data_IF_418772986425
#
_entry.id   IF_418772986425
#
_cell.length_a   1.000
_cell.length_b   1.000
_cell.length_c   1.000
_cell.angle_alpha   90.00
_cell.angle_beta   90.00
_cell.angle_gamma   90.00
#
_symmetry.space_group_name_H-M   'P 1'
#
loop_
_entity.id
_entity.type
_entity.pdbx_description
1 polymer ?
#
# COMPACT_ATOMS: atom_id res chain seq x y z
N UNK A 1 8.36 -14.29 -17.02
CA UNK A 1 6.87 -14.80 -16.08
C UNK A 1 6.86 -16.50 -16.34
N UNK A 2 6.78 -16.86 -17.36
CA UNK A 2 6.83 -18.30 -18.06
C UNK A 2 7.49 -19.12 -16.91
N UNK A 3 8.95 -18.75 -16.77
CA UNK A 3 9.89 -19.52 -15.67
C UNK A 3 9.15 -19.05 -14.58
N UNK A 4 8.33 -18.71 -13.71
CA UNK A 4 8.00 -18.37 -12.79
C UNK A 4 6.82 -18.71 -12.49
N UNK A 5 5.86 -18.91 -13.42
CA UNK A 5 4.61 -19.33 -12.92
C UNK A 5 4.44 -20.49 -14.22
N UNK A 6 4.40 -22.26 -14.00
CA UNK A 6 4.28 -22.98 -14.74
C UNK A 6 3.12 -23.15 -14.89
N UNK A 7 2.03 -23.01 -16.69
CA UNK A 7 1.02 -23.53 -16.87
C UNK A 7 0.55 -21.79 -17.19
N UNK A 8 1.15 -20.50 -17.12
CA UNK A 8 0.79 -19.87 -17.74
C UNK A 8 1.18 -19.64 -19.26
N UNK A 9 0.43 -19.22 -19.67
CA UNK A 9 0.15 -19.07 -21.23
C UNK A 9 0.28 -17.52 -21.71
N UNK A 10 1.26 -16.91 -22.52
CA UNK A 10 1.45 -15.82 -22.74
C UNK A 10 0.69 -15.91 -24.51
N UNK A 11 0.22 -14.84 -24.39
CA UNK A 11 -0.11 -14.13 -25.85
C UNK A 11 0.58 -12.99 -26.25
N UNK A 12 1.10 -12.74 -27.26
CA UNK A 12 1.38 -11.58 -27.79
C UNK A 12 0.82 -11.44 -28.78
N UNK A 13 0.45 -9.86 -29.01
CA UNK A 13 -0.01 -9.10 -29.96
C UNK A 13 1.22 -7.91 -29.99
N UNK A 14 1.13 -7.39 -31.40
CA UNK A 14 2.02 -6.42 -31.50
C UNK A 14 0.86 -4.97 -31.73
N UNK A 15 0.06 -5.17 -32.22
CA UNK A 15 -1.19 -4.19 -32.28
C UNK A 15 -2.47 -4.06 -31.70
N UNK A 16 -3.72 -3.18 -31.41
CA UNK A 16 -4.51 -3.30 -30.54
C UNK A 16 -5.54 -4.70 -31.30
N UNK A 17 -5.36 -4.74 -32.39
CA UNK A 17 -6.74 -5.08 -33.12
C UNK A 17 -6.47 -6.91 -32.73
N UNK A 18 -5.51 -6.99 -32.92
CA UNK A 18 -4.86 -8.40 -32.53
C UNK A 18 -5.06 -9.01 -31.08
N UNK A 19 -4.78 -7.72 -30.15
CA UNK A 19 -4.71 -7.84 -29.03
C UNK A 19 -6.02 -7.74 -28.04
N UNK A 20 -7.33 -7.35 -29.70
CA UNK A 20 -8.92 -7.37 -29.06
C UNK A 20 -8.93 -9.08 -29.20
N UNK A 21 -8.70 -9.16 -30.46
CA UNK A 21 -9.54 -10.30 -31.09
C UNK A 21 -9.21 -11.41 -30.25
N UNK A 22 -7.36 -11.88 -29.29
CA UNK A 22 -6.94 -12.34 -28.80
C UNK A 22 -7.43 -12.38 -27.39
N UNK A 23 -7.68 -11.45 -26.90
CA UNK A 23 -8.44 -10.95 -25.35
C UNK A 23 -9.64 -11.62 -25.09
N UNK A 24 -10.74 -11.13 -26.34
CA UNK A 24 -12.09 -11.90 -26.63
C UNK A 24 -12.04 -13.66 -26.73
N UNK A 25 -11.15 -14.00 -27.61
CA UNK A 25 -11.77 -15.08 -27.91
C UNK A 25 -10.46 -15.82 -26.84
N UNK A 26 -9.76 -15.66 -25.77
CA UNK A 26 -8.79 -16.17 -24.66
C UNK A 26 -9.46 -15.54 -22.86
N UNK A 27 -10.11 -14.71 -23.31
CA UNK A 27 -10.49 -14.39 -22.21
C UNK A 27 -9.31 -13.96 -20.87
N UNK A 28 -8.25 -13.32 -20.77
CA UNK A 28 -7.00 -13.19 -20.49
C UNK A 28 -7.29 -12.85 -18.92
N UNK A 29 -6.78 -13.72 -17.89
CA UNK A 29 -6.47 -13.25 -16.71
C UNK A 29 -5.93 -11.47 -16.59
N UNK A 30 -5.29 -11.51 -17.26
CA UNK A 30 -4.30 -10.22 -17.13
C UNK A 30 -3.67 -9.91 -18.27
N UNK A 31 -3.25 -8.37 -19.08
CA UNK A 31 -2.85 -7.97 -20.07
C UNK A 31 -1.89 -6.78 -19.58
N UNK A 32 -0.79 -6.66 -20.18
CA UNK A 32 0.47 -6.08 -20.09
C UNK A 32 0.00 -5.23 -21.50
N UNK A 33 0.44 -4.02 -21.53
CA UNK A 33 0.01 -2.79 -22.48
C UNK A 33 1.02 -1.64 -22.89
N UNK A 34 1.80 -1.33 -23.80
CA UNK A 34 2.60 -0.42 -24.02
C UNK A 34 2.32 0.47 -24.14
N UNK A 35 2.97 1.94 -23.26
CA UNK A 35 2.16 2.72 -23.23
C UNK A 35 1.70 3.71 -24.37
N UNK A 36 2.32 3.04 -25.07
CA UNK A 36 2.15 4.34 -26.61
C UNK A 36 0.62 3.81 -26.99
N UNK A 37 0.51 2.38 -26.81
CA UNK A 37 -0.88 1.71 -27.45
C UNK A 37 -2.21 2.69 -26.43
N UNK A 38 -1.40 2.73 -25.22
CA UNK A 38 -2.95 3.23 -24.39
C UNK A 38 -3.24 4.65 -24.65
N UNK A 39 -2.11 5.45 -25.34
CA UNK A 39 -2.66 6.88 -26.05
C UNK A 39 -3.52 7.00 -26.64
N UNK A 40 -3.96 5.63 -27.86
CA UNK A 40 -4.30 5.46 -29.07
C UNK A 40 -6.00 5.72 -28.38
N UNK A 41 -6.62 6.23 -29.62
CA UNK A 41 -8.10 6.79 -29.93
C UNK A 41 -9.10 5.31 -29.46
N UNK A 42 -8.26 4.12 -29.95
CA UNK A 42 -8.41 3.01 -30.73
C UNK A 42 -8.57 1.98 -29.09
N UNK A 43 -7.80 2.48 -28.19
CA UNK A 43 -7.43 1.70 -26.62
C UNK A 43 -9.29 1.53 -25.90
N UNK A 44 -9.68 2.83 -26.50
CA UNK A 44 -10.73 2.59 -25.84
C UNK A 44 -12.03 1.39 -25.63
N UNK A 45 -11.89 1.30 -26.66
CA UNK A 45 -12.58 0.09 -26.87
C UNK A 45 -11.86 -1.10 -26.32
N UNK A 46 -10.56 -1.61 -25.82
CA UNK A 46 -10.01 -2.05 -25.11
C UNK A 46 -10.39 -1.86 -23.52
N UNK A 47 -10.19 -1.26 -23.46
CA UNK A 47 -11.03 -0.51 -21.61
C UNK A 47 -12.10 -1.07 -21.71
N UNK A 48 -13.10 -1.11 -22.56
CA UNK A 48 -14.36 -1.67 -22.25
C UNK A 48 -14.88 -2.74 -22.69
N UNK A 49 -13.75 -3.68 -23.25
CA UNK A 49 -13.21 -5.31 -23.28
C UNK A 49 -12.96 -5.35 -21.76
N UNK A 50 -11.97 -4.88 -21.73
CA UNK A 50 -11.18 -5.37 -20.52
C UNK A 50 -12.07 -5.05 -18.99
N UNK A 51 -12.89 -4.32 -19.36
CA UNK A 51 -13.89 -4.30 -18.07
C UNK A 51 -15.37 -5.09 -17.67
N UNK A 52 -15.18 -5.51 -19.30
CA UNK A 52 -16.82 -6.91 -19.33
C UNK A 52 -15.91 -7.93 -18.89
N UNK A 53 -15.03 -7.83 -18.98
CA UNK A 53 -14.14 -9.30 -19.23
C UNK A 53 -13.33 -9.54 -17.82
N UNK A 54 -13.79 -8.35 -16.98
CA UNK A 54 -13.11 -8.62 -15.49
C UNK A 54 -11.30 -8.59 -15.72
N UNK A 55 -10.42 -8.38 -16.87
CA UNK A 55 -9.28 -8.37 -17.46
C UNK A 55 -8.97 -7.45 -16.59
N UNK A 56 -7.63 -7.79 -15.79
CA UNK A 56 -6.96 -6.81 -14.96
C UNK A 56 -5.65 -6.42 -16.40
N UNK A 57 -5.18 -5.07 -15.84
CA UNK A 57 -4.49 -4.40 -17.08
C UNK A 57 -3.18 -3.78 -16.68
N UNK A 58 -1.96 -3.42 -17.07
CA UNK A 58 -0.93 -2.65 -16.72
C UNK A 58 -1.01 -2.06 -17.92
N UNK A 59 0.00 -0.37 -17.12
CA UNK A 59 0.56 0.41 -19.13
C UNK A 59 2.44 0.22 -18.60
N UNK A 60 3.26 -0.46 -19.85
CA UNK A 60 4.25 -0.84 -19.39
C UNK A 60 4.92 0.49 -20.38
N UNK A 61 5.36 1.62 -19.76
CA UNK A 61 6.23 2.48 -20.16
C UNK A 61 7.27 2.37 -20.17
N UNK A 62 8.65 3.36 -21.19
CA UNK A 62 9.75 3.31 -21.98
C UNK A 62 10.47 3.68 -20.80
N UNK A 63 10.04 4.83 -19.91
CA UNK A 63 10.92 5.25 -18.78
C UNK A 63 9.92 6.16 -17.80
N UNK A 64 10.77 6.38 -16.95
CA UNK A 64 10.17 7.17 -15.38
C UNK A 64 9.94 8.56 -15.75
N UNK A 65 10.24 9.20 -17.20
CA UNK A 65 9.86 10.47 -17.77
C UNK A 65 8.68 11.04 -18.61
N UNK A 66 8.58 9.32 -18.94
CA UNK A 66 7.10 9.25 -19.58
C UNK A 66 6.13 9.77 -18.95
N UNK A 67 4.88 10.51 -20.05
CA UNK A 67 3.28 10.94 -19.08
C UNK A 67 2.75 10.07 -19.01
N UNK A 68 2.15 9.60 -17.89
CA UNK A 68 1.17 8.64 -18.04
C UNK A 68 -0.19 8.66 -18.31
N UNK A 69 -0.02 7.42 -19.08
CA UNK A 69 -1.02 7.54 -19.74
C UNK A 69 -2.56 8.22 -19.23
N UNK A 70 -2.58 7.76 -17.85
CA UNK A 70 -4.00 8.35 -16.98
C UNK A 70 -4.47 9.64 -16.99
N UNK A 71 -3.04 10.01 -17.28
CA UNK A 71 -3.20 11.97 -17.34
C UNK A 71 -3.83 12.30 -18.88
N UNK A 72 -3.60 11.56 -19.98
CA UNK A 72 -4.11 11.72 -21.19
C UNK A 72 -6.00 11.32 -21.60
N UNK A 73 -5.94 10.35 -21.05
CA UNK A 73 -7.83 10.33 -21.14
C UNK A 73 -8.46 10.09 -19.65
N UNK A 74 -9.60 10.81 -19.43
CA UNK A 74 -10.30 10.67 -17.95
C UNK A 74 -10.69 8.68 -18.07
N UNK A 75 -11.30 8.38 -19.15
CA UNK A 75 -11.42 7.09 -18.91
C UNK A 75 -10.38 6.31 -18.29
N UNK A 76 -9.56 6.52 -18.38
CA UNK A 76 -8.10 5.80 -17.75
C UNK A 76 -8.38 5.47 -16.32
N UNK A 77 -9.14 6.88 -15.53
CA UNK A 77 -9.14 6.60 -14.03
C UNK A 77 -10.25 6.26 -13.57
N UNK A 78 -10.74 5.23 -14.28
CA UNK A 78 -12.62 4.50 -13.87
C UNK A 78 -12.13 3.37 -14.54
N UNK A 79 -11.25 2.38 -13.10
CA UNK A 79 -11.00 1.01 -13.43
C UNK A 79 -9.82 0.11 -12.56
N UNK A 80 -10.10 -0.72 -11.90
CA UNK A 80 -9.09 -1.72 -11.22
C UNK A 80 -8.13 -1.87 -11.95
N UNK A 81 -6.87 -1.56 -11.69
CA UNK A 81 -5.65 -2.19 -11.99
C UNK A 81 -4.25 -1.28 -13.01
N UNK A 82 -4.52 -0.39 -13.45
CA UNK A 82 -3.47 0.42 -14.07
C UNK A 82 -2.64 0.97 -12.59
N UNK A 83 -1.11 0.04 -12.73
CA UNK A 83 -0.12 0.37 -11.87
C UNK A 83 0.83 0.85 -13.53
N UNK A 84 1.67 1.67 -13.39
CA UNK A 84 2.85 1.80 -14.07
C UNK A 84 3.68 1.20 -13.99
N UNK A 85 4.48 0.51 -14.92
CA UNK A 85 5.38 0.03 -15.05
C UNK A 85 6.28 0.12 -16.00
N UNK A 86 7.40 0.32 -15.80
CA UNK A 86 8.86 1.16 -16.83
C UNK A 86 9.31 -0.37 -17.17
N UNK A 87 9.42 -0.10 -18.74
CA UNK A 87 10.66 -1.12 -19.17
C UNK A 87 11.91 -1.22 -18.47
N UNK A 88 12.98 -0.79 -17.80
CA UNK A 88 13.78 -0.60 -16.82
C UNK A 88 13.45 -1.26 -15.15
N UNK A 89 12.61 -1.66 -14.98
CA UNK A 89 11.91 -2.36 -13.55
C UNK A 89 12.49 -3.71 -14.15
N UNK A 90 13.11 -4.12 -13.41
CA UNK A 90 13.60 -5.83 -12.72
C UNK A 90 12.68 -6.68 -13.35
N UNK A 91 12.62 -7.85 -14.13
CA UNK A 91 12.07 -8.93 -13.97
C UNK A 91 11.14 -9.29 -12.73
N UNK A 92 11.83 -9.26 -11.25
CA UNK A 92 11.93 -9.42 -9.82
C UNK A 92 9.83 -8.81 -10.16
N UNK A 93 10.75 -7.46 -10.21
CA UNK A 93 9.64 -6.15 -9.70
C UNK A 93 8.33 -6.36 -10.33
N UNK A 94 8.61 -7.04 -12.16
CA UNK A 94 7.32 -7.34 -12.98
C UNK A 94 7.05 -8.39 -12.42
N UNK A 95 7.46 -9.58 -11.59
CA UNK A 95 6.76 -10.55 -11.29
C UNK A 95 5.68 -10.37 -9.62
N UNK A 96 6.17 -9.54 -9.11
CA UNK A 96 5.90 -8.93 -7.69
C UNK A 96 4.50 -8.42 -8.57
N UNK A 97 4.16 -7.36 -9.28
CA UNK A 97 2.73 -6.49 -9.26
C UNK A 97 2.33 -7.99 -10.20
N UNK A 98 2.67 -8.70 -11.21
CA UNK A 98 1.77 -10.01 -11.42
C UNK A 98 1.38 -10.63 -10.53
N UNK A 99 1.98 -11.16 -9.47
CA UNK A 99 1.17 -11.44 -8.14
C UNK A 99 0.76 -11.29 -7.61
N UNK A 100 0.62 -9.86 -7.24
CA UNK A 100 0.11 -8.87 -6.74
C UNK A 100 -2.04 -8.91 -7.55
N UNK A 101 -1.18 -8.62 -8.76
CA UNK A 101 -2.54 -8.48 -9.72
C UNK A 101 -3.38 -9.83 -10.38
N UNK A 102 -2.83 -10.71 -9.77
CA UNK A 102 -3.59 -12.33 -10.15
C UNK A 102 -3.89 -12.39 -8.31
N UNK A 103 -3.55 -12.02 -7.42
CA UNK A 103 -4.20 -12.44 -6.04
C UNK A 103 -5.12 -11.58 -6.04
N UNK A 104 -5.24 -9.87 -6.17
CA UNK A 104 -6.56 -9.07 -6.00
C UNK A 104 -7.77 -10.19 -5.90
N UNK A 105 -8.96 -9.11 -5.27
CA UNK A 105 -10.34 -9.80 -5.16
C UNK A 105 -10.56 -9.18 -6.58
N UNK A 106 -11.49 -10.11 -7.38
CA UNK A 106 -12.35 -9.63 -8.81
C UNK A 106 -13.63 -9.10 -8.13
N UNK A 107 -13.71 -7.56 -9.05
CA UNK A 107 -14.79 -6.62 -9.37
C UNK A 107 -15.74 -7.34 -9.12
N UNK A 108 -16.53 -7.98 -9.49
CA UNK A 108 -17.67 -8.68 -9.53
C UNK A 108 -17.79 -9.52 -8.08
N UNK A 109 -16.75 -9.86 -7.36
CA UNK A 109 -16.76 -10.90 -6.23
C UNK A 109 -18.08 -10.21 -5.10
N UNK A 110 -19.17 -10.58 -5.03
CA UNK A 110 -20.01 -10.14 -4.42
C UNK A 110 -19.70 -9.13 -3.16
N UNK A 111 -19.37 -8.31 -2.78
CA UNK A 111 -19.61 -7.31 -1.77
C UNK A 111 -20.51 -8.08 -0.82
N UNK A 112 -20.18 -8.69 -0.39
CA UNK A 112 -20.43 -9.08 1.20
C UNK A 112 -20.42 -8.15 1.88
N UNK A 113 -22.06 -7.94 2.10
CA UNK A 113 -22.62 -6.77 3.17
C UNK A 113 -21.81 -7.60 4.25
N UNK A 114 -20.81 -7.36 4.90
CA UNK A 114 -20.07 -7.38 6.21
C UNK A 114 -21.49 -7.10 7.30
N UNK A 115 -22.17 -7.87 7.80
CA UNK A 115 -22.57 -8.01 8.76
C UNK A 115 -21.76 -7.00 9.71
N UNK A 116 -23.14 -5.54 9.64
CA UNK A 116 -22.30 -4.72 10.61
C UNK A 116 -22.02 -5.15 12.17
N UNK A 117 -20.56 -5.67 12.75
CA UNK A 117 -20.85 -5.44 14.12
C UNK A 117 -21.52 -4.03 14.63
N UNK A 118 -22.14 -4.41 15.83
CA UNK A 118 -22.57 -3.45 16.70
C UNK A 118 -21.53 -2.49 16.95
N UNK A 119 -21.81 -1.49 17.02
CA UNK A 119 -20.96 -0.54 17.02
C UNK A 119 -20.75 -0.61 18.65
N UNK A 120 -19.74 -0.98 18.97
CA UNK A 120 -19.13 -1.04 20.32
C UNK A 120 -18.19 0.43 20.36
N UNK A 121 -18.89 1.27 21.73
CA UNK A 121 -18.38 2.43 22.36
C UNK A 121 -16.67 2.57 21.81
N UNK A 122 -16.62 4.31 21.13
CA UNK A 122 -15.08 4.12 20.91
C UNK A 122 -14.04 4.41 21.95
N UNK A 123 -13.67 3.04 22.42
CA UNK A 123 -12.53 3.09 23.55
C UNK A 123 -11.10 3.20 23.11
N UNK A 124 -10.96 3.73 22.01
CA UNK A 124 -9.54 3.87 21.25
C UNK A 124 -8.56 5.22 21.81
N UNK A 125 -7.96 5.12 22.34
CA UNK A 125 -7.39 6.44 22.87
C UNK A 125 -6.00 6.66 22.40
N UNK A 126 -5.39 6.13 21.23
CA UNK A 126 -4.29 6.17 20.46
C UNK A 126 -3.48 6.07 19.01
N UNK A 127 -2.86 6.88 18.92
CA UNK A 127 -2.65 7.09 17.61
C UNK A 127 -1.94 5.85 16.52
N UNK A 128 -2.18 4.79 16.10
CA UNK A 128 -1.67 3.65 15.32
C UNK A 128 -0.58 4.35 14.30
N UNK A 129 0.60 4.42 14.42
CA UNK A 129 1.26 4.29 13.34
C UNK A 129 2.03 2.51 12.65
N UNK A 130 2.39 2.63 10.80
CA UNK A 130 2.84 1.65 10.67
C UNK A 130 3.91 1.96 9.58
N UNK A 131 5.06 1.11 9.40
CA UNK A 131 6.16 1.09 8.44
C UNK A 131 6.27 0.06 7.56
N UNK A 132 6.19 0.19 6.50
CA UNK A 132 6.44 -1.17 5.32
C UNK A 132 6.95 -0.72 3.92
N UNK A 133 7.64 -1.99 3.42
CA UNK A 133 8.84 -1.68 2.28
C UNK A 133 7.84 -2.88 1.37
N UNK A 134 9.00 -3.49 0.52
CA UNK A 134 8.86 -4.54 0.18
C UNK A 134 7.97 -6.04 0.49
N UNK A 135 6.75 -6.44 -0.16
CA UNK A 135 5.74 -7.12 0.78
C UNK A 135 4.53 -6.33 1.47
N UNK A 136 5.16 -5.11 1.70
CA UNK A 136 3.84 -4.44 2.50
C UNK A 136 2.77 -3.74 2.18
N UNK A 137 2.48 -4.51 0.31
CA UNK A 137 1.34 -4.25 0.27
C UNK A 137 0.26 -5.39 0.72
N UNK A 138 0.48 -6.49 0.26
CA UNK A 138 0.10 -7.54 1.03
C UNK A 138 0.23 -7.72 2.41
N UNK A 139 1.00 -7.47 3.18
CA UNK A 139 0.77 -7.31 4.22
C UNK A 139 -0.08 -6.39 5.19
N UNK A 140 -0.16 -4.93 4.45
CA UNK A 140 -1.55 -3.81 4.39
C UNK A 140 -2.47 -4.16 4.58
N UNK A 141 -2.82 -4.85 3.49
CA UNK A 141 -4.15 -6.01 2.98
C UNK A 141 -4.95 -6.32 4.15
N UNK A 142 -3.57 -7.78 4.58
CA UNK A 142 -3.84 -8.22 5.92
C UNK A 142 -4.15 -7.80 6.84
N UNK A 143 -3.83 -6.67 7.24
CA UNK A 143 -3.96 -5.74 8.56
C UNK A 143 -5.23 -5.15 8.48
N UNK A 144 -5.24 -4.22 7.79
CA UNK A 144 -6.27 -3.24 7.13
C UNK A 144 -7.83 -3.77 7.34
N UNK A 145 -8.19 -5.45 6.58
CA UNK A 145 -8.85 -6.04 6.56
C UNK A 145 -9.83 -5.99 7.92
N UNK A 146 -8.78 -6.08 8.73
CA UNK A 146 -8.76 -6.85 10.26
C UNK A 146 -9.08 -4.97 11.28
N UNK A 147 -9.41 -3.97 10.58
CA UNK A 147 -9.62 -2.73 11.17
C UNK A 147 -11.16 -2.33 10.94
N UNK A 148 -11.51 -1.87 12.11
CA UNK A 148 -13.34 -1.38 12.78
C UNK A 148 -13.61 0.24 12.03
N UNK A 149 -14.79 0.34 11.33
CA UNK A 149 -15.02 1.89 10.54
C UNK A 149 -14.96 2.79 11.74
N UNK A 150 -14.58 2.63 13.13
CA UNK A 150 -14.21 3.33 13.65
C UNK A 150 -12.32 2.78 14.37
N UNK A 151 -11.52 2.82 13.66
CA UNK A 151 -10.62 2.49 14.17
C UNK A 151 -9.57 3.73 14.60
N UNK A 152 -8.60 3.69 15.46
CA UNK A 152 -7.85 4.67 15.58
C UNK A 152 -6.87 5.57 14.19
N UNK A 153 -7.19 6.63 14.63
CA UNK A 153 -6.14 7.15 14.19
C UNK A 153 -5.46 6.97 13.29
N UNK A 154 -4.99 6.53 12.24
CA UNK A 154 -4.04 5.92 11.09
C UNK A 154 -2.83 5.95 10.48
N UNK A 155 -1.69 6.41 10.65
CA UNK A 155 -0.53 7.03 9.71
C UNK A 155 0.46 5.27 9.44
N UNK A 156 0.10 5.44 7.84
CA UNK A 156 0.93 4.66 7.19
C UNK A 156 1.94 4.76 6.67
N UNK A 157 3.23 4.67 6.50
CA UNK A 157 4.35 4.71 5.29
C UNK A 157 4.54 3.72 4.62
N UNK A 158 4.22 3.44 3.46
CA UNK A 158 4.63 2.72 2.61
C UNK A 158 5.74 2.87 1.64
N UNK A 159 6.95 2.53 1.44
CA UNK A 159 8.41 2.60 0.43
C UNK A 159 7.64 2.08 -0.73
N UNK A 160 7.52 2.92 -1.99
CA UNK A 160 6.81 2.67 -3.76
C UNK A 160 8.04 3.75 -4.31
N UNK A 161 7.68 3.31 -5.52
CA UNK A 161 7.55 4.62 -6.49
C UNK A 161 6.57 5.62 -6.70
N UNK A 162 7.07 6.51 -7.04
CA UNK A 162 6.11 7.92 -7.29
C UNK A 162 5.04 7.42 -7.69
N UNK A 163 4.76 6.87 -8.81
CA UNK A 163 3.20 6.51 -9.34
C UNK A 163 2.22 5.83 -8.65
N UNK A 164 2.90 4.71 -7.51
CA UNK A 164 2.27 4.12 -7.10
C UNK A 164 1.34 4.62 -5.94
N UNK A 165 1.26 5.73 -5.58
CA UNK A 165 0.73 6.14 -4.42
C UNK A 165 -0.57 5.80 -4.25
N UNK A 166 -1.26 6.34 -5.22
CA UNK A 166 -3.22 6.49 -5.52
C UNK A 166 -3.37 5.40 -5.77
N UNK A 167 -3.28 4.85 -6.72
CA UNK A 167 -3.06 3.11 -6.66
C UNK A 167 -3.59 2.20 -5.51
N UNK A 168 -2.30 2.13 -4.54
CA UNK A 168 -2.24 1.97 -3.13
C UNK A 168 -3.39 2.04 -2.57
N UNK A 169 -3.54 3.42 -1.95
CA UNK A 169 -4.94 4.01 -1.59
C UNK A 169 -6.11 4.05 -1.87
N UNK A 170 -6.56 3.64 -3.15
CA UNK A 170 -7.94 3.38 -4.01
C UNK A 170 -8.06 1.92 -3.31
N UNK A 171 -7.06 0.75 -3.27
CA UNK A 171 -6.66 -0.74 -3.33
C UNK A 171 -7.75 -0.90 -1.69
N UNK A 172 -6.51 0.11 -0.66
CA UNK A 172 -6.59 -0.18 0.47
C UNK A 172 -8.01 0.21 1.25
N UNK A 173 -8.67 1.18 0.45
CA UNK A 173 -9.98 1.67 0.91
C UNK A 173 -11.18 0.80 0.40
N UNK A 174 -10.66 0.41 -0.59
CA UNK A 174 -12.00 -1.13 -0.47
C UNK A 174 -11.94 -1.84 -0.10
N UNK A 175 -10.90 -2.25 0.50
CA UNK A 175 -11.01 -3.36 1.60
C UNK A 175 -10.88 -3.25 3.30
N UNK A 176 -10.84 -1.31 3.50
CA UNK A 176 -10.46 -1.82 4.80
C UNK A 176 -12.22 -1.15 5.14
N UNK A 177 -12.64 -1.67 6.25
CA UNK A 177 -14.17 -0.70 6.76
C UNK A 177 -14.11 0.48 6.55
N UNK A 178 -12.68 0.96 7.53
CA UNK A 178 -12.26 2.24 7.59
C UNK A 178 -11.94 3.05 6.93
N UNK A 179 -12.55 4.26 6.59
CA UNK A 179 -12.00 5.17 5.54
C UNK A 179 -10.27 5.21 5.01
N UNK A 180 -9.84 5.26 3.57
CA UNK A 180 -8.17 4.91 3.23
C UNK A 180 -7.86 6.51 2.45
N UNK A 181 -7.18 7.02 2.96
CA UNK A 181 -7.08 8.27 2.43
C UNK A 181 -5.28 8.64 1.83
N UNK A 182 -5.27 9.01 0.96
CA UNK A 182 -3.99 9.94 0.95
C UNK A 182 -3.52 10.58 1.82
N UNK A 183 -2.07 10.77 2.34
CA UNK A 183 -1.78 12.18 3.19
C UNK A 183 -1.60 13.33 2.77
N UNK A 184 -2.06 14.15 3.31
CA UNK A 184 -1.83 15.54 2.83
C UNK A 184 -1.21 16.43 4.37
N UNK A 185 -1.40 17.66 4.12
CA UNK A 185 -0.43 18.73 4.98
C UNK A 185 -1.46 19.64 5.36
N UNK A 186 -1.90 19.54 7.61
CA UNK A 186 -2.56 20.14 7.75
C UNK A 186 -3.67 19.50 7.97
N UNK A 187 -3.80 18.06 8.10
CA UNK A 187 -4.82 17.28 8.06
C UNK A 187 -5.10 16.82 9.37
N UNK A 188 -6.37 17.38 9.98
CA UNK A 188 -6.73 16.89 11.46
C UNK A 188 -6.82 15.23 11.37
N UNK A 189 -6.10 14.32 12.70
CA UNK A 189 -6.17 13.30 12.27
C UNK A 189 -8.16 12.79 13.12
N UNK A 190 -8.64 11.66 12.78
CA UNK A 190 -9.66 11.35 12.71
C UNK A 190 -10.12 9.99 13.57
N UNK A 191 -10.88 9.49 14.08
CA UNK A 191 -10.95 8.18 14.47
C UNK A 191 -11.89 7.71 13.03
N UNK A 192 -11.28 6.29 12.55
CA UNK A 192 -12.13 5.66 11.64
C UNK A 192 -11.22 5.76 10.22
N UNK A 193 -10.10 6.64 10.18
CA UNK A 193 -9.48 7.04 9.27
C UNK A 193 -7.43 6.46 9.38
N UNK A 194 -7.46 6.13 7.92
CA UNK A 194 -6.51 5.72 7.60
C UNK A 194 -5.41 6.16 7.02
N UNK A 195 -4.44 6.99 6.89
CA UNK A 195 -4.08 8.24 6.42
C UNK A 195 -2.64 7.48 5.13
N UNK A 196 -2.04 7.64 4.03
CA UNK A 196 -0.86 6.90 3.84
C UNK A 196 -0.29 7.71 3.03
N UNK A 197 1.21 7.62 3.43
CA UNK A 197 2.71 8.46 2.70
C UNK A 197 3.03 7.10 1.59
N UNK A 198 3.03 6.90 0.58
CA UNK A 198 3.30 6.16 -0.53
C UNK A 198 3.66 6.67 -1.97
N UNK A 199 5.09 6.56 -2.32
CA UNK A 199 5.56 7.97 -3.35
C UNK A 199 5.47 9.01 -3.33
N UNK A 200 5.18 9.36 -2.07
CA UNK A 200 5.27 11.16 -1.80
C UNK A 200 6.42 11.91 -1.99
N UNK A 201 6.88 12.93 -2.52
CA UNK A 201 8.13 13.78 -2.72
C UNK A 201 8.62 14.45 -1.32
N UNK A 202 7.15 14.61 0.25
CA UNK A 202 7.47 14.75 1.00
C UNK A 202 7.66 13.50 2.20
N UNK A 203 8.44 13.47 3.80
CA UNK A 203 8.18 13.25 4.69
C UNK A 203 6.67 13.31 5.35
N UNK A 204 6.09 12.27 5.74
CA UNK A 204 4.71 12.24 6.84
C UNK A 204 5.40 12.24 8.11
N UNK A 205 4.88 13.80 8.87
CA UNK A 205 4.82 13.42 10.41
C UNK A 205 4.07 14.13 10.71
N UNK A 206 3.50 13.86 12.40
CA UNK A 206 2.54 14.36 13.16
C UNK A 206 2.55 15.48 14.07
N UNK A 207 1.70 16.31 14.25
CA UNK A 207 2.43 17.71 15.19
C UNK A 207 2.53 17.30 16.65
N UNK A 208 3.17 18.07 17.69
CA UNK A 208 3.19 17.33 18.74
C UNK A 208 2.35 17.32 19.92
N UNK A 209 0.94 18.57 19.96
CA UNK A 209 0.19 19.24 20.24
C UNK A 209 -1.16 18.29 20.01
N UNK A 210 -2.23 18.32 20.61
CA UNK A 210 -3.62 18.15 20.35
C UNK A 210 -4.53 19.50 19.95
N UNK A 211 -5.29 19.40 19.01
CA UNK A 211 -5.74 18.46 17.76
C UNK A 211 -4.07 18.03 16.92
N UNK A 212 -4.01 16.69 16.81
CA UNK A 212 -2.79 15.68 16.18
C UNK A 212 -3.41 16.67 14.71
N UNK A 213 -2.34 16.78 13.67
CA UNK A 213 -2.44 17.07 12.62
C UNK A 213 -0.99 16.02 11.76
N UNK A 214 -1.65 15.81 10.67
CA UNK A 214 -0.50 15.48 9.54
C UNK A 214 0.47 16.48 9.41
N UNK A 215 1.60 16.53 9.19
CA UNK A 215 2.49 17.30 8.56
C UNK A 215 3.71 16.95 7.32
N UNK A 216 3.32 17.61 6.51
CA UNK A 216 4.20 16.82 5.02
C UNK A 216 5.46 17.89 5.07
N UNK A 217 6.72 17.29 5.04
CA UNK A 217 7.66 18.37 5.23
C UNK A 217 8.78 17.60 4.04
N UNK A 218 9.16 18.53 3.36
CA UNK A 218 10.76 18.29 2.15
C UNK A 218 11.60 17.86 3.21
N UNK A 219 12.41 17.29 2.62
CA UNK A 219 14.02 16.77 3.45
C UNK A 219 14.96 15.96 1.84
N UNK A 220 16.19 15.81 2.39
CA UNK A 220 16.70 14.77 2.01
C UNK A 220 16.18 13.51 2.65
N UNK A 221 16.83 12.67 1.37
CA UNK A 221 16.42 10.96 1.96
C UNK A 221 16.71 10.61 3.26
N UNK A 222 15.91 10.16 4.70
CA UNK A 222 16.17 9.63 5.67
C UNK A 222 16.18 8.08 5.54
N UNK A 223 17.19 7.28 5.88
CA UNK A 223 17.89 6.45 6.14
C UNK A 223 17.12 5.59 4.45
N UNK A 224 17.41 6.40 3.70
CA UNK A 224 17.86 6.14 1.90
C UNK A 224 15.92 6.30 1.43
N UNK A 225 15.08 6.29 1.74
CA UNK A 225 13.97 6.93 1.41
C UNK A 225 13.39 8.10 1.47
N UNK A 226 12.15 8.67 1.01
CA UNK A 226 10.99 9.81 1.20
C UNK A 226 10.10 8.96 0.48
N UNK A 227 9.08 8.60 1.12
CA UNK A 227 8.48 9.56 2.93
C UNK A 227 9.36 8.40 2.99
N UNK A 228 10.02 7.97 4.45
CA UNK A 228 10.23 7.54 5.08
C UNK A 228 9.60 7.09 6.37
N UNK A 229 9.98 5.99 7.28
CA UNK A 229 9.50 5.40 8.45
C UNK A 229 9.61 6.05 9.53
N UNK A 230 11.15 6.73 9.59
CA UNK A 230 11.97 6.73 10.95
C UNK A 230 11.13 8.34 11.31
N UNK A 231 11.20 9.18 10.07
CA UNK A 231 10.54 10.55 9.75
C UNK A 231 9.46 10.53 10.58
N UNK A 232 8.44 9.34 10.29
CA UNK A 232 6.92 9.35 11.08
C UNK A 232 7.03 9.12 11.81
N UNK A 233 7.75 8.18 12.82
CA UNK A 233 8.44 7.69 13.91
C UNK A 233 8.76 8.62 14.94
N UNK A 234 9.56 8.94 14.39
CA UNK A 234 10.54 10.51 14.75
C UNK A 234 9.40 11.63 15.50
N UNK A 235 8.76 11.90 14.92
CA UNK A 235 7.99 12.92 14.36
C UNK A 235 6.89 12.96 16.10
N UNK A 236 6.42 11.75 16.24
CA UNK A 236 5.59 11.35 17.31
C UNK A 236 5.84 11.07 18.81
N UNK A 237 7.72 10.77 18.71
CA UNK A 237 8.26 10.73 19.57
C UNK A 237 7.82 11.77 21.31
N UNK A 238 7.23 13.30 21.10
CA UNK A 238 7.18 14.03 22.10
C UNK A 238 5.78 13.35 23.10
N UNK A 239 4.74 12.80 22.17
CA UNK A 239 3.48 12.11 22.53
C UNK A 239 3.45 10.51 22.59
N UNK A 240 4.79 9.56 22.62
CA UNK A 240 4.60 8.86 22.30
C UNK A 240 4.31 7.41 23.78
N UNK A 241 3.27 7.98 24.44
CA UNK A 241 2.71 7.16 25.55
C UNK A 241 1.26 7.04 24.78
N UNK A 242 0.89 7.72 23.80
CA UNK A 242 -0.33 7.80 23.08
C UNK A 242 -0.52 7.24 21.90
N UNK A 243 0.96 6.34 21.49
CA UNK A 243 1.18 5.75 20.20
C UNK A 243 1.37 4.29 20.15
N UNK A 244 1.00 3.63 19.23
CA UNK A 244 1.03 2.21 18.98
C UNK A 244 1.78 2.17 17.39
N UNK A 245 3.00 2.01 17.59
CA UNK A 245 3.98 1.36 16.78
C UNK A 245 3.74 0.10 16.31
N UNK A 246 4.04 -0.27 14.63
CA UNK A 246 3.85 -1.17 13.69
C UNK A 246 5.52 -1.35 12.42
N UNK A 247 6.16 -2.52 12.64
CA UNK A 247 6.87 -2.50 11.46
C UNK A 247 6.87 -3.46 11.04
N UNK A 248 6.16 -3.35 9.36
CA UNK A 248 6.22 -4.72 8.82
C UNK A 248 6.84 -5.11 7.99
N UNK A 249 6.86 -6.37 7.20
CA UNK A 249 8.36 -6.70 6.22
C UNK A 249 8.46 -5.85 5.27
N UNK A 250 10.25 -5.87 5.01
CA UNK A 250 10.67 -4.41 4.10
C UNK A 250 12.15 -4.96 4.14
N UNK A 251 12.82 -4.14 2.93
CA UNK A 251 14.10 -4.54 2.69
C UNK A 251 14.91 -3.10 3.57
N UNK A 252 15.93 -3.00 4.37
CA UNK A 252 17.05 -2.31 4.95
C UNK A 252 16.33 -2.03 6.40
N UNK A 253 16.39 -0.81 6.67
CA UNK A 253 16.22 -0.43 8.43
C UNK A 253 16.25 0.62 8.76
N UNK A 254 15.02 0.99 7.81
CA UNK A 254 14.32 2.30 7.89
C UNK A 254 12.79 1.73 8.88
N UNK A 255 12.83 2.96 10.25
CA UNK A 255 12.00 2.71 11.31
C UNK A 255 12.06 2.17 12.37
N UNK A 256 13.58 1.33 12.12
CA UNK A 256 13.97 0.94 13.37
C UNK A 256 14.58 1.76 13.92
N UNK A 257 15.43 3.16 13.71
CA UNK A 257 15.85 3.91 14.93
C UNK A 257 14.39 4.75 15.21
N UNK A 258 13.84 5.29 14.83
CA UNK A 258 12.47 5.78 14.73
C UNK A 258 11.78 5.24 16.11
N UNK A 259 11.10 3.69 15.84
CA UNK A 259 10.57 2.80 16.59
C UNK A 259 11.18 2.71 17.86
N UNK A 260 12.75 2.49 17.79
CA UNK A 260 13.46 2.85 19.15
C UNK A 260 13.16 3.92 20.29
N UNK A 261 13.50 4.65 19.62
CA UNK A 261 12.72 5.99 19.97
C UNK A 261 11.19 6.46 20.65
N UNK A 262 10.40 5.56 19.75
CA UNK A 262 9.65 5.79 20.11
C UNK A 262 8.77 4.74 21.58
N UNK A 263 9.48 3.56 21.72
CA UNK A 263 9.85 2.45 22.51
C UNK A 263 10.41 3.24 24.51
N UNK A 264 11.47 3.32 23.28
CA UNK A 264 12.21 4.51 25.04
C UNK A 264 11.04 5.43 25.73
N UNK A 265 10.44 6.63 24.69
CA UNK A 265 9.38 7.70 25.15
C UNK A 265 8.15 6.70 25.64
N UNK A 266 7.79 5.58 25.47
CA UNK A 266 6.37 4.67 26.04
C UNK A 266 6.05 4.21 25.18
N UNK A 267 6.16 4.40 24.06
CA UNK A 267 5.42 3.63 22.65
C UNK A 267 5.04 2.25 23.43
N UNK A 268 3.68 1.88 22.54
CA UNK A 268 3.69 0.29 22.68
C UNK A 268 4.13 -0.57 21.03
N UNK A 269 5.25 -1.31 21.06
CA UNK A 269 5.67 -1.33 19.36
C UNK A 269 5.74 -2.67 19.01
N UNK A 270 5.41 -2.87 17.76
CA UNK A 270 5.27 -4.25 17.03
C UNK A 270 5.78 -4.36 15.73
N UNK A 271 6.53 -5.74 15.58
CA UNK A 271 7.73 -5.63 14.43
C UNK A 271 6.83 -7.25 14.06
N UNK A 272 6.67 -7.58 12.62
CA UNK A 272 6.15 -8.81 11.89
C UNK A 272 6.91 -9.94 11.84
N UNK A 273 6.69 -11.20 12.07
CA UNK A 273 7.87 -12.06 12.23
C UNK A 273 8.63 -12.18 11.33
N UNK A 274 9.62 -13.34 11.62
CA UNK A 274 10.19 -13.86 10.27
C UNK A 274 8.85 -15.10 9.28
N UNK A 275 8.66 -15.19 9.87
CA UNK A 275 7.82 -16.34 9.23
C UNK A 275 6.36 -15.90 8.62
N UNK A 276 6.30 -14.80 8.86
CA UNK A 276 4.80 -14.28 7.65
C UNK A 276 5.63 -13.20 6.85
N UNK A 277 6.87 -12.45 6.98
CA UNK A 277 7.20 -11.55 6.46
C UNK A 277 8.28 -11.95 4.89
N UNK A 278 7.60 -11.51 3.87
CA UNK A 278 7.98 -11.73 2.69
C UNK A 278 9.33 -10.98 2.68
N UNK A 279 9.77 -10.11 3.36
CA UNK A 279 11.47 -9.25 3.84
C UNK A 279 11.71 -9.11 4.68
N UNK A 280 12.44 -9.90 5.58
CA UNK A 280 12.34 -9.58 7.03
C UNK A 280 13.67 -9.00 7.33
N UNK A 281 13.91 -7.80 6.98
CA UNK A 281 14.75 -6.82 6.86
C UNK A 281 14.34 -6.10 8.01
N UNK A 282 13.57 -4.76 7.56
CA UNK A 282 12.88 -4.02 8.68
C UNK A 282 12.45 -4.34 9.93
N UNK A 283 11.36 -5.37 10.07
CA UNK A 283 11.16 -6.27 11.17
C UNK A 283 12.51 -6.80 11.99
N UNK A 284 12.99 -7.21 11.29
CA UNK A 284 14.91 -7.92 11.77
C UNK A 284 15.83 -6.98 12.86
N UNK A 285 15.86 -5.41 11.92
CA UNK A 285 16.68 -4.74 12.45
C UNK A 285 15.97 -4.35 13.54
N UNK A 286 14.16 -3.93 13.97
CA UNK A 286 13.75 -3.21 14.74
C UNK A 286 14.06 -4.55 16.15
N UNK A 287 13.66 -5.55 15.76
CA UNK A 287 14.02 -6.47 17.07
C UNK A 287 15.64 -6.22 17.27
N UNK A 288 16.56 -6.64 16.53
CA UNK A 288 17.45 -7.18 17.00
C UNK A 288 18.49 -5.75 17.67
N UNK A 289 17.74 -4.73 17.62
CA UNK A 289 18.45 -3.51 18.36
C UNK A 289 17.16 -2.99 19.71
N UNK A 290 16.07 -3.79 20.18
CA UNK A 290 15.04 -3.67 20.73
C UNK A 290 14.10 -2.58 20.60
N UNK A 291 14.23 -2.35 19.13
CA UNK A 291 12.65 -1.17 19.10
C UNK A 291 11.71 -1.67 19.40
N UNK A 292 11.02 -3.10 18.90
CA UNK A 292 9.71 -3.73 18.93
C UNK A 292 9.73 -4.83 20.31
N UNK A 293 8.60 -4.29 21.15
CA UNK A 293 8.27 -5.05 22.28
C UNK A 293 7.98 -6.71 21.62
N UNK A 294 7.43 -6.60 20.97
CA UNK A 294 6.79 -8.47 20.62
C UNK A 294 6.78 -8.10 19.48
N UNK A 295 7.28 -9.43 18.59
CA UNK A 295 7.11 -9.86 17.57
C UNK A 295 6.01 -10.73 16.98
N UNK A 296 5.32 -10.34 16.02
CA UNK A 296 3.92 -10.88 15.81
C UNK A 296 3.72 -11.29 14.47
N UNK A 297 3.12 -12.57 14.28
CA UNK A 297 2.71 -13.06 12.98
C UNK A 297 1.82 -12.24 12.20
N UNK A 298 1.85 -11.83 10.94
CA UNK A 298 1.13 -10.69 10.31
C UNK A 298 -0.21 -10.99 10.44
N UNK A 299 -1.18 -11.93 11.00
CA UNK A 299 -2.60 -12.92 10.72
C UNK A 299 -2.89 -12.46 11.80
N UNK A 300 -1.63 -12.12 13.03
CA UNK A 300 -2.57 -11.34 14.26
C UNK A 300 -1.92 -10.11 14.39
N UNK A 301 -1.23 -9.30 13.60
CA UNK A 301 -1.06 -7.97 13.70
C UNK A 301 -1.99 -6.88 14.22
N UNK A 302 -3.14 -6.84 13.52
CA UNK A 302 -4.22 -6.25 13.31
C UNK A 302 -4.91 -6.36 14.58
N UNK A 303 -5.27 -7.82 15.11
CA UNK A 303 -5.41 -7.64 16.33
C UNK A 303 -4.55 -6.67 17.68
N UNK A 304 -3.32 -7.09 17.66
CA UNK A 304 -2.69 -7.05 18.76
C UNK A 304 -2.05 -5.20 18.30
N UNK A 305 -2.03 -4.67 17.32
CA UNK A 305 -2.34 -2.93 17.46
C UNK A 305 -3.28 -1.98 17.74
N UNK A 306 -4.59 -3.04 17.25
CA UNK A 306 -5.61 -1.81 17.65
C UNK A 306 -6.17 -2.69 19.66
N UNK A 307 -5.55 -3.75 19.98
CA UNK A 307 -5.95 -4.12 21.65
C UNK A 307 -4.80 -2.97 22.24
N UNK A 308 -4.22 -2.79 21.52
CA UNK A 308 -2.95 -2.30 22.19
C UNK A 308 -3.30 -0.26 22.01
N UNK A 309 -4.25 -0.46 21.48
CA UNK A 309 -5.11 1.31 21.06
C UNK A 309 -5.66 1.59 22.36
N UNK A 310 -6.13 0.34 23.13
CA UNK A 310 -7.55 0.88 23.43
C UNK A 310 -7.17 1.41 25.34
N UNK A 311 -5.79 0.73 25.68
CA UNK A 311 -5.54 1.06 27.17
C UNK A 311 -4.34 2.51 26.76
#
# INVERSE_FOLDING_TARGET
MEAAYPGLQVLLANNLMMAYNQAEAGQPSFAFVEDGFTKLPEFEMMLALFSALDVRWVSVMDDQNSTPARRSSPLLNVGAGIFELTKSDSPRQFIQYFDMMIKAPRRNAPRAAANKPPVGRDDFKKVILIGSSTGGVEALRNVLVGFPINCPPTLIVQHTGKSFGTGLVSLLDRICPAKVVAADDNITLQSGHVYIAAGQPRHMGVTPRKPFKIRMKEGPNISGHTPSVDALFSSAVPFARDVVAAILTGMGQDGAKGMLDLRKAGATTFAQDEKTAVVYGMPRVAWEIGAAQKQVPLARMANAILQASKT
#
